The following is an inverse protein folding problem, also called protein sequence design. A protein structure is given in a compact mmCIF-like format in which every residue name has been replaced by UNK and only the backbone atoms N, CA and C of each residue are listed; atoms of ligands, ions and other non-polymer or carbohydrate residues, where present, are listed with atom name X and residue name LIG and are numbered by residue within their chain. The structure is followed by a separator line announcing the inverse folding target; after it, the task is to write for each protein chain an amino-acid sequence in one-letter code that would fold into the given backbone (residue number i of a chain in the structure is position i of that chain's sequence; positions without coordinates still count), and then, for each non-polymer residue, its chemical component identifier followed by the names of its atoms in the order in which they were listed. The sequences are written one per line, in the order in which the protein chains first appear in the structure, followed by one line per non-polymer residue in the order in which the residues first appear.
data_IF_883838230086
#
_entry.id   IF_883838230086
#
_cell.length_a   1.000
_cell.length_b   1.000
_cell.length_c   1.000
_cell.angle_alpha   90.00
_cell.angle_beta   90.00
_cell.angle_gamma   90.00
#
_symmetry.space_group_name_H-M   'P 1'
#
loop_
_entity.id
_entity.type
_entity.pdbx_description
1 polymer ?
#
# COMPACT_ATOMS: atom_id res chain seq x y z
N UNK A 1 -11.22 18.64 23.67
CA UNK A 1 -9.78 18.58 23.40
C UNK A 1 -9.90 17.93 21.82
N UNK A 2 -9.82 18.72 21.19
CA UNK A 2 -9.69 18.34 19.43
C UNK A 2 -8.07 18.50 18.95
N UNK A 3 -7.87 16.81 18.99
CA UNK A 3 -6.81 16.29 18.52
C UNK A 3 -6.48 16.46 16.75
N UNK A 4 -6.30 18.12 16.65
CA UNK A 4 -5.49 17.82 15.47
C UNK A 4 -4.20 17.23 15.40
N UNK A 5 -4.60 16.19 14.75
CA UNK A 5 -3.62 15.44 13.82
C UNK A 5 -2.62 16.11 12.45
N UNK A 6 -1.54 16.59 12.91
CA UNK A 6 -0.75 17.31 11.99
C UNK A 6 -0.47 16.46 10.59
N UNK A 7 -0.32 16.63 9.35
CA UNK A 7 0.38 16.08 8.16
C UNK A 7 1.66 15.03 8.23
N UNK A 8 2.14 15.85 9.29
CA UNK A 8 3.61 15.29 10.26
C UNK A 8 3.26 14.15 11.22
N UNK A 9 2.00 13.74 11.49
CA UNK A 9 1.67 12.48 12.35
C UNK A 9 1.36 11.66 11.36
N UNK A 10 1.42 11.84 9.88
CA UNK A 10 1.32 10.20 9.19
C UNK A 10 2.35 10.02 8.63
N UNK A 11 3.35 10.48 9.06
CA UNK A 11 4.91 9.81 8.78
C UNK A 11 4.94 8.84 10.12
N UNK A 12 4.10 8.67 11.35
CA UNK A 12 4.87 8.02 12.10
C UNK A 12 4.06 6.76 11.93
N UNK A 13 3.15 6.15 11.29
CA UNK A 13 2.81 4.44 11.39
C UNK A 13 3.27 3.33 10.16
N UNK A 14 4.35 3.50 10.54
CA UNK A 14 5.01 2.66 9.06
C UNK A 14 6.56 1.61 9.98
N UNK A 15 6.28 2.17 11.28
CA UNK A 15 7.60 1.51 11.76
C UNK A 15 7.21 -0.02 12.11
N UNK A 16 7.59 -0.95 11.45
CA UNK A 16 7.58 -2.40 11.65
C UNK A 16 8.65 -2.73 11.32
N UNK A 17 9.44 -3.75 11.70
CA UNK A 17 11.08 -4.32 12.05
C UNK A 17 12.16 -3.49 11.02
N UNK A 18 11.78 -3.59 9.65
CA UNK A 18 12.33 -2.96 8.75
C UNK A 18 12.78 -1.84 8.35
N UNK A 19 13.55 -1.40 9.11
CA UNK A 19 14.31 0.15 9.27
C UNK A 19 14.32 0.59 7.97
N UNK A 20 14.14 0.25 6.84
CA UNK A 20 14.30 1.00 5.67
C UNK A 20 13.32 0.18 4.48
N UNK A 21 12.36 -0.20 4.97
CA UNK A 21 11.34 -0.59 3.98
C UNK A 21 10.04 -0.51 4.29
N UNK A 22 9.23 -0.21 3.36
CA UNK A 22 8.20 0.27 3.83
C UNK A 22 7.11 -1.11 3.17
N UNK A 23 5.75 -1.42 4.16
CA UNK A 23 5.03 -2.70 3.91
C UNK A 23 4.07 -2.09 3.72
N UNK A 24 3.17 -2.31 2.15
CA UNK A 24 2.12 -1.76 1.56
C UNK A 24 0.71 -1.93 2.31
N UNK A 25 0.33 -3.19 2.46
CA UNK A 25 -0.40 -3.93 3.31
C UNK A 25 0.00 -4.61 4.66
N UNK A 26 0.01 -4.95 5.75
CA UNK A 26 0.52 -5.47 6.64
C UNK A 26 -0.09 -6.39 6.82
N UNK A 27 -1.22 -6.80 6.15
CA UNK A 27 -1.24 -8.32 6.22
C UNK A 27 -0.75 -9.27 5.25
N UNK A 28 -0.30 -8.80 4.07
CA UNK A 28 0.85 -9.28 2.52
C UNK A 28 2.28 -8.50 3.21
N UNK A 29 3.33 -8.96 4.30
CA UNK A 29 4.28 -8.06 4.72
C UNK A 29 5.07 -8.14 3.73
N UNK A 30 5.03 -9.42 2.57
CA UNK A 30 5.53 -9.71 1.06
C UNK A 30 5.89 -8.57 0.22
N UNK A 31 4.81 -7.75 0.43
CA UNK A 31 4.46 -6.38 -0.54
C UNK A 31 4.78 -5.30 -0.12
N UNK A 32 6.29 -5.36 -0.03
CA UNK A 32 6.89 -4.08 0.23
C UNK A 32 7.95 -3.84 -0.42
N UNK A 33 8.80 -2.68 -0.82
CA UNK A 33 9.89 -1.80 -1.05
C UNK A 33 10.30 -1.11 -0.39
N UNK A 34 12.21 -0.96 -0.77
CA UNK A 34 12.53 0.02 -0.05
C UNK A 34 12.38 1.27 0.06
N UNK A 35 12.32 2.18 1.14
CA UNK A 35 12.27 3.46 1.42
C UNK A 35 12.22 4.68 0.35
N UNK A 36 13.58 4.18 -0.02
CA UNK A 36 14.06 5.24 -1.05
C UNK A 36 12.93 5.17 -2.68
N UNK A 37 12.93 3.52 -2.32
CA UNK A 37 11.49 3.48 -4.09
C UNK A 37 10.64 3.89 -3.61
N UNK A 38 9.82 3.81 -2.60
CA UNK A 38 8.79 4.25 -2.21
C UNK A 38 8.78 5.82 -2.36
N UNK A 39 9.61 6.82 -1.62
CA UNK A 39 9.84 8.06 -1.42
C UNK A 39 9.91 8.93 -3.22
N UNK A 40 10.77 7.66 -3.86
CA UNK A 40 10.85 8.26 -5.72
C UNK A 40 9.36 8.03 -5.98
N UNK A 41 8.72 7.10 -6.23
CA UNK A 41 7.73 6.82 -7.26
C UNK A 41 6.59 7.79 -5.96
N UNK A 42 6.43 7.98 -4.57
CA UNK A 42 5.63 9.69 -4.44
C UNK A 42 5.88 10.51 -5.15
N UNK A 43 7.04 11.27 -5.07
CA UNK A 43 7.78 12.57 -5.79
C UNK A 43 6.98 12.40 -7.11
N UNK A 44 7.55 11.09 -8.02
CA UNK A 44 7.19 10.57 -9.38
C UNK A 44 6.08 10.70 -9.81
N UNK A 45 5.24 10.39 -8.49
CA UNK A 45 3.47 10.69 -8.87
C UNK A 45 2.89 12.31 -8.85
N UNK A 46 3.59 13.29 -8.71
CA UNK A 46 3.25 14.24 -8.51
C UNK A 46 1.84 14.15 -7.48
N UNK A 47 1.27 13.98 -6.76
CA UNK A 47 0.00 13.67 -6.21
C UNK A 47 -1.08 13.10 -6.77
N UNK A 48 -0.61 12.80 -7.91
CA UNK A 48 -1.34 11.97 -8.71
C UNK A 48 -1.73 10.55 -8.25
N UNK A 49 -3.13 9.78 -7.62
CA UNK A 49 -3.11 8.76 -6.95
C UNK A 49 -2.99 8.36 -7.91
N UNK A 50 -3.91 8.25 -9.48
CA UNK A 50 -3.97 7.40 -10.89
C UNK A 50 -2.35 7.12 -11.37
N UNK A 51 -1.36 8.51 -11.03
CA UNK A 51 -0.36 8.28 -11.41
C UNK A 51 0.78 6.98 -10.24
N UNK A 52 0.36 7.05 -9.30
CA UNK A 52 1.14 6.68 -8.31
C UNK A 52 0.82 5.06 -8.74
N UNK A 53 -0.74 4.93 -8.98
CA UNK A 53 -1.17 3.27 -9.15
C UNK A 53 -0.14 2.84 -10.25
N UNK A 54 -0.08 3.33 -11.26
CA UNK A 54 0.87 3.12 -12.75
C UNK A 54 2.05 2.24 -12.60
N UNK A 55 3.14 3.59 -11.55
CA UNK A 55 4.02 3.73 -10.71
C UNK A 55 4.14 2.60 -9.88
N UNK A 56 3.66 1.91 -9.40
CA UNK A 56 3.01 0.88 -8.53
C UNK A 56 3.08 -0.37 -9.11
N UNK A 57 2.34 -0.38 -10.07
CA UNK A 57 1.82 -1.83 -10.82
C UNK A 57 3.43 -1.69 -11.84
N UNK A 58 3.94 -0.59 -12.42
CA UNK A 58 5.32 -0.86 -13.16
C UNK A 58 6.52 -1.56 -12.05
N UNK A 59 6.24 -1.10 -10.95
CA UNK A 59 7.06 -1.84 -9.62
C UNK A 59 7.35 -3.36 -9.50
N UNK A 60 6.19 -3.55 -9.03
CA UNK A 60 5.88 -5.02 -8.70
C UNK A 60 5.45 -5.84 -9.80
N UNK A 61 5.36 -5.45 -11.11
CA UNK A 61 4.99 -6.11 -12.70
C UNK A 61 5.48 -6.02 -13.67
N UNK A 62 6.35 -6.83 -14.61
CA UNK A 62 6.85 -6.66 -15.55
C UNK A 62 5.91 -5.90 -16.67
N UNK A 63 6.65 -5.09 -17.53
CA UNK A 63 5.75 -4.89 -18.75
C UNK A 63 4.75 -5.89 -19.21
N UNK A 64 5.22 -7.06 -19.77
CA UNK A 64 4.72 -8.33 -20.23
C UNK A 64 4.23 -8.83 -19.21
N UNK A 65 4.31 -8.98 -17.76
CA UNK A 65 2.84 -9.28 -17.36
C UNK A 65 1.86 -8.28 -17.10
N UNK A 66 1.78 -7.44 -17.49
CA UNK A 66 0.75 -6.16 -17.57
C UNK A 66 0.06 -6.17 -18.80
N UNK A 67 0.58 -6.18 -19.94
CA UNK A 67 0.58 -6.49 -21.38
C UNK A 67 -0.80 -7.98 -21.15
N UNK A 68 -0.31 -8.87 -20.79
CA UNK A 68 -0.60 -10.46 -20.64
C UNK A 68 -1.49 -11.02 -19.77
N UNK A 69 -2.12 -10.05 -18.40
CA UNK A 69 -2.45 -9.74 -17.28
C UNK A 69 -4.08 -8.47 -17.64
N UNK A 70 -4.55 -9.39 -16.62
CA UNK A 70 -5.88 -8.45 -16.04
C UNK A 70 -6.05 -8.41 -13.98
N UNK A 71 -7.00 -7.65 -13.97
CA UNK A 71 -7.52 -7.64 -12.30
C UNK A 71 -8.26 -9.17 -12.07
N UNK A 72 -8.85 -9.12 -12.99
CA UNK A 72 -9.97 -10.49 -12.76
C UNK A 72 -9.89 -12.15 -13.28
N UNK A 73 -8.84 -11.71 -14.49
CA UNK A 73 -8.22 -12.88 -15.01
C UNK A 73 -9.49 -13.12 -16.19
N UNK A 74 -10.34 -12.20 -16.07
CA UNK A 74 -11.45 -12.56 -17.32
C UNK A 74 -10.89 -11.59 -18.76
N UNK A 75 -11.38 -12.57 -19.87
CA UNK A 75 -10.59 -12.41 -21.43
C UNK A 75 -10.10 -13.76 -21.85
N UNK A 76 -10.25 -13.70 -22.99
CA UNK A 76 -9.82 -15.03 -23.76
C UNK A 76 -8.38 -15.56 -23.66
N UNK A 77 -7.46 -14.84 -23.24
CA UNK A 77 -6.22 -14.86 -22.54
C UNK A 77 -4.97 -13.90 -21.64
N UNK A 78 -6.48 -13.46 -20.91
CA UNK A 78 -5.35 -12.73 -19.63
C UNK A 78 -5.58 -13.39 -18.64
N UNK A 79 -4.27 -13.37 -18.21
CA UNK A 79 -3.79 -13.40 -16.85
C UNK A 79 -4.28 -12.92 -15.49
N UNK A 80 -4.82 -13.50 -14.53
CA UNK A 80 -4.81 -12.69 -13.38
C UNK A 80 -3.78 -11.79 -13.01
N UNK A 81 -3.53 -11.00 -12.71
CA UNK A 81 -2.31 -10.20 -11.73
C UNK A 81 -2.49 -10.93 -10.46
N UNK A 82 -1.37 -11.27 -10.05
CA UNK A 82 -1.34 -11.35 -8.32
C UNK A 82 -2.21 -10.78 -7.40
N UNK A 83 -3.05 -11.29 -6.67
CA UNK A 83 -4.03 -10.30 -6.02
C UNK A 83 -3.41 -10.16 -4.41
N UNK A 84 -2.68 -10.67 -4.19
CA UNK A 84 -1.58 -9.85 -3.07
C UNK A 84 -1.40 -8.77 -3.14
N UNK A 85 -0.82 -8.24 -4.41
CA UNK A 85 0.19 -7.10 -4.79
C UNK A 85 -1.12 -6.20 -5.02
N UNK A 86 -1.99 -6.57 -5.85
CA UNK A 86 -3.17 -5.49 -6.59
C UNK A 86 -3.83 -5.10 -5.11
N UNK A 87 -3.91 -5.82 -4.09
CA UNK A 87 -5.31 -5.83 -2.95
C UNK A 87 -4.12 -4.88 -2.04
N UNK A 88 -2.58 -4.62 -2.14
CA UNK A 88 -2.25 -3.87 -1.18
C UNK A 88 -1.85 -2.59 -1.93
N UNK A 89 -1.81 -2.51 -3.21
CA UNK A 89 -1.51 -1.26 -4.15
C UNK A 89 -2.96 -0.91 -3.90
N UNK A 90 -4.14 -1.32 -3.39
CA UNK A 90 -5.53 -1.08 -3.59
C UNK A 90 -5.71 -0.17 -2.13
N UNK A 91 -5.05 -0.85 -1.20
CA UNK A 91 -5.01 -0.32 0.23
C UNK A 91 -4.30 0.70 0.44
N UNK A 92 -2.99 0.73 0.22
CA UNK A 92 -2.14 2.13 -0.07
C UNK A 92 -3.13 3.33 -0.47
N UNK A 93 -3.27 3.01 -1.85
CA UNK A 93 -4.44 4.31 -2.22
C UNK A 93 -5.47 4.93 -0.79
N UNK A 94 -7.01 3.81 -0.55
CA UNK A 94 -6.97 4.00 -0.06
C UNK A 94 -6.48 4.87 1.51
N UNK A 95 -5.87 3.94 2.05
CA UNK A 95 -4.45 4.95 3.16
C UNK A 95 -4.59 6.81 2.98
N UNK A 96 -4.85 7.29 1.52
CA UNK A 96 -4.54 8.78 1.39
C UNK A 96 -5.75 9.13 0.98
N UNK A 97 -6.79 8.67 1.14
CA UNK A 97 -8.14 9.08 1.03
C UNK A 97 -8.40 9.16 2.21
N UNK A 98 -8.91 10.41 3.14
CA UNK A 98 -9.49 11.12 4.24
C UNK A 98 -10.12 10.51 4.44
N UNK A 99 -11.29 10.25 3.84
CA UNK A 99 -12.76 9.49 3.80
C UNK A 99 -12.73 8.05 4.70
N UNK A 100 -11.68 7.31 4.57
CA UNK A 100 -11.70 6.32 5.16
C UNK A 100 -10.79 5.88 6.04
N UNK A 101 -10.09 6.53 6.87
CA UNK A 101 -9.23 6.88 8.09
C UNK A 101 -9.73 6.40 9.07
N UNK A 102 -11.11 6.43 9.62
CA UNK A 102 -12.02 5.52 10.47
C UNK A 102 -11.94 3.88 10.14
N UNK A 103 -12.26 3.54 9.68
CA UNK A 103 -12.39 2.05 9.46
C UNK A 103 -11.09 1.08 9.00
N UNK A 104 -9.85 2.02 8.59
CA UNK A 104 -8.92 1.44 9.01
C UNK A 104 -7.86 1.71 10.61
N UNK A 105 -8.39 2.71 10.91
CA UNK A 105 -7.84 2.65 12.15
C UNK A 105 -8.47 1.49 13.22
N UNK A 106 -10.04 1.44 12.96
CA UNK A 106 -10.22 -0.22 13.19
C UNK A 106 -9.70 -1.53 12.73
N UNK A 107 -9.44 -1.53 11.50
CA UNK A 107 -8.58 -2.77 10.96
C UNK A 107 -7.05 -2.68 11.76
N UNK A 108 -6.34 -1.63 12.33
CA UNK A 108 -5.04 -1.67 12.93
C UNK A 108 -5.04 -1.60 14.32
N UNK A 109 -6.51 -1.66 14.94
CA UNK A 109 -6.43 -1.96 16.60
C UNK A 109 -6.95 -3.26 16.97
N UNK A 110 -7.36 -4.02 15.78
CA UNK A 110 -7.98 -5.34 15.73
C UNK A 110 -6.88 -6.56 15.41
N UNK A 111 -5.72 -5.99 14.89
CA UNK A 111 -4.63 -6.50 14.45
C UNK A 111 -3.15 -5.96 15.10
N UNK A 112 -3.36 -5.35 15.91
CA UNK A 112 -1.88 -5.59 16.83
C UNK A 112 -1.62 -6.90 17.55
N UNK A 113 -0.58 -7.16 17.51
CA UNK A 113 -0.39 -8.34 18.32
C UNK A 113 -0.72 -8.12 19.68
N UNK A 114 -1.00 -9.33 20.52
CA UNK A 114 -1.07 -9.18 21.97
C UNK A 114 0.28 -9.70 21.98
N UNK A 115 0.90 -8.80 22.26
CA UNK A 115 2.60 -9.03 22.93
C UNK A 115 2.15 -7.79 24.20
N UNK A 116 2.58 -8.71 25.56
CA UNK A 116 2.55 -7.52 25.95
C UNK A 116 2.04 -8.12 27.72
N UNK A 117 1.45 -9.11 27.88
CA UNK A 117 0.66 -9.79 29.02
C UNK A 117 0.61 -11.11 29.12
N UNK A 118 2.06 -11.39 29.75
CA UNK A 118 2.24 -12.04 30.82
C UNK A 118 3.94 -12.45 30.98
#
# INVERSE_FOLDING_TARGET
MEVTLRVSDLNLLLHFPFKDQIVLNPQQPEVRLPKEVYQSLIIKSSGSATRLIRLLMKHFFSQDELAASSLSGEGIYKRRLKPDITEAIKLELAFRDPSSELEYARLRQQNTPLDGRQ
#
